data_IF_927593464728
#
_entry.id   IF_927593464728
#
_cell.length_a   1.000
_cell.length_b   1.000
_cell.length_c   1.000
_cell.angle_alpha   90.00
_cell.angle_beta   90.00
_cell.angle_gamma   90.00
#
_symmetry.space_group_name_H-M   'P 1'
#
loop_
_entity.id
_entity.type
_entity.pdbx_description
1 polymer ?
#
# COMPACT_ATOMS: atom_id res chain seq x y z
N UNK A 1 16.19 -3.66 -18.35
CA UNK A 1 15.02 -4.61 -17.63
C UNK A 1 14.13 -3.81 -16.89
N UNK A 2 12.59 -3.74 -17.97
CA UNK A 2 11.33 -3.07 -17.41
C UNK A 2 11.08 -3.64 -15.87
N UNK A 3 10.41 -2.67 -15.22
CA UNK A 3 9.72 -2.99 -14.00
C UNK A 3 8.28 -3.43 -14.77
N UNK A 4 7.81 -4.43 -14.89
CA UNK A 4 6.80 -4.89 -15.04
C UNK A 4 5.86 -4.50 -13.78
N UNK A 5 5.10 -3.66 -13.66
CA UNK A 5 4.11 -3.35 -12.40
C UNK A 5 3.26 -4.03 -12.46
N UNK A 6 3.00 -5.08 -11.35
CA UNK A 6 2.35 -6.31 -11.19
C UNK A 6 0.65 -5.15 -10.60
N UNK A 7 0.18 -5.26 -11.39
CA UNK A 7 -1.43 -4.77 -10.90
C UNK A 7 -2.30 -5.75 -10.63
N UNK A 8 -2.77 -6.14 -9.57
CA UNK A 8 -4.08 -6.83 -9.85
C UNK A 8 -5.11 -6.30 -9.81
N UNK A 9 -6.21 -6.75 -11.37
CA UNK A 9 -7.28 -6.05 -11.24
C UNK A 9 -7.98 -6.34 -10.27
N UNK A 10 -8.99 -5.13 -9.62
CA UNK A 10 -9.86 -5.71 -8.46
C UNK A 10 -10.88 -6.46 -9.00
N UNK A 11 -11.25 -6.97 -9.84
CA UNK A 11 -12.46 -7.84 -9.95
C UNK A 11 -11.83 -9.08 -10.07
N UNK A 12 -10.29 -9.35 -10.51
CA UNK A 12 -9.54 -10.65 -10.16
C UNK A 12 -9.62 -10.95 -8.88
N UNK A 13 -8.87 -9.82 -8.41
CA UNK A 13 -8.19 -10.19 -6.83
C UNK A 13 -9.53 -10.60 -6.18
N UNK A 14 -10.92 -10.12 -6.34
CA UNK A 14 -12.08 -10.60 -5.42
C UNK A 14 -12.24 -12.17 -6.15
N UNK A 15 -12.24 -12.47 -7.45
CA UNK A 15 -12.52 -13.83 -7.17
C UNK A 15 -12.20 -15.02 -6.82
N UNK A 16 -10.49 -14.68 -6.90
CA UNK A 16 -9.50 -15.20 -6.35
C UNK A 16 -9.27 -15.34 -4.83
N UNK A 17 -9.78 -14.49 -3.90
CA UNK A 17 -9.82 -14.14 -2.49
C UNK A 17 -9.63 -15.19 -1.63
N UNK A 18 -8.50 -15.55 -0.89
CA UNK A 18 -8.16 -17.14 -0.45
C UNK A 18 -8.24 -16.82 0.84
N UNK A 19 -8.92 -17.39 1.74
CA UNK A 19 -9.27 -17.40 3.30
C UNK A 19 -8.99 -15.89 3.65
N UNK A 20 -10.16 -16.03 4.76
CA UNK A 20 -10.05 -14.87 5.58
C UNK A 20 -8.65 -14.77 6.24
N UNK A 21 -8.33 -13.39 5.67
CA UNK A 21 -7.02 -13.12 6.47
C UNK A 21 -7.30 -12.07 7.49
N UNK A 22 -7.31 -12.81 8.90
CA UNK A 22 -7.72 -11.86 9.90
C UNK A 22 -6.54 -10.81 10.06
N UNK A 23 -6.97 -9.72 10.16
CA UNK A 23 -6.25 -8.33 10.78
C UNK A 23 -6.86 -8.05 11.64
N UNK A 24 -6.11 -7.50 12.97
CA UNK A 24 -6.53 -7.59 14.39
C UNK A 24 -6.90 -5.70 14.22
N UNK A 25 -8.00 -5.27 14.54
CA UNK A 25 -7.88 -3.91 14.47
C UNK A 25 -8.82 -3.36 16.45
N UNK A 26 -7.69 -4.58 17.72
CA UNK A 26 -8.02 -3.49 18.74
C UNK A 26 -6.72 -2.60 19.13
N UNK A 27 -5.98 -1.83 18.12
CA UNK A 27 -4.84 -1.54 18.81
C UNK A 27 -5.06 -0.40 17.00
N UNK A 28 -4.30 0.31 17.19
CA UNK A 28 -3.96 1.77 16.27
C UNK A 28 -3.19 0.91 15.14
N UNK A 29 -3.17 -0.25 15.20
CA UNK A 29 -2.07 -1.12 13.41
C UNK A 29 -2.48 -1.61 12.86
N UNK A 30 -3.99 -1.36 12.94
CA UNK A 30 -4.57 -2.17 11.79
C UNK A 30 -4.59 -1.91 9.77
N UNK A 31 -4.56 -0.44 10.00
CA UNK A 31 -4.32 -0.39 8.64
C UNK A 31 -2.73 -0.37 8.12
N UNK A 32 -1.78 -0.04 9.27
CA UNK A 32 -0.27 -0.87 9.43
C UNK A 32 -0.19 -2.25 8.63
N UNK A 33 -0.92 -2.97 9.31
CA UNK A 33 -0.83 -4.60 9.16
C UNK A 33 -1.63 -4.89 8.13
N UNK A 34 -2.92 -4.04 7.55
CA UNK A 34 -3.03 -4.53 6.06
C UNK A 34 -1.96 -4.16 5.41
N UNK A 35 -1.28 -2.63 5.48
CA UNK A 35 -0.13 -2.74 3.86
C UNK A 35 0.77 -4.06 3.84
N UNK A 36 1.52 -4.17 5.44
CA UNK A 36 2.23 -5.33 5.32
C UNK A 36 1.38 -6.62 4.72
N UNK A 37 0.47 -6.75 4.86
CA UNK A 37 0.28 -8.25 4.15
C UNK A 37 -0.38 -7.48 3.07
N UNK A 38 -1.22 -6.77 2.26
CA UNK A 38 -0.96 -6.36 1.06
C UNK A 38 0.63 -6.58 -0.02
N UNK A 39 1.77 -6.14 1.21
CA UNK A 39 3.09 -6.15 0.54
C UNK A 39 3.58 -7.06 0.41
N UNK A 40 3.68 -8.40 1.52
CA UNK A 40 3.62 -9.57 1.55
C UNK A 40 3.09 -9.76 0.04
N UNK A 41 1.89 -10.18 0.04
CA UNK A 41 0.68 -10.59 -0.98
C UNK A 41 1.14 -10.34 -2.45
N UNK A 42 1.77 -9.11 -2.57
CA UNK A 42 2.28 -9.01 -4.41
C UNK A 42 3.57 -9.69 -4.47
N UNK A 43 4.42 -10.22 -3.50
CA UNK A 43 5.47 -10.93 -3.47
C UNK A 43 5.74 -12.51 -3.02
N UNK A 44 4.23 -12.95 -3.20
CA UNK A 44 3.90 -14.26 -2.25
C UNK A 44 4.23 -15.30 -3.09
N UNK A 45 4.97 -14.99 -4.28
CA UNK A 45 5.48 -16.42 -5.20
C UNK A 45 7.02 -16.09 -5.17
N UNK A 46 7.48 -15.11 -4.69
CA UNK A 46 8.84 -15.00 -4.99
C UNK A 46 9.64 -15.51 -3.93
N UNK A 47 10.38 -16.39 -4.35
CA UNK A 47 11.34 -17.58 -3.31
C UNK A 47 12.60 -16.56 -2.16
N UNK A 48 12.80 -15.06 -2.92
CA UNK A 48 13.55 -14.63 -2.17
C UNK A 48 12.72 -13.29 -1.59
N UNK A 49 11.66 -13.30 -1.44
CA UNK A 49 10.85 -12.57 -0.37
C UNK A 49 11.12 -12.37 1.01
N UNK A 50 11.39 -11.19 1.55
CA UNK A 50 11.80 -10.93 2.88
C UNK A 50 11.08 -11.29 4.24
N UNK A 51 9.67 -11.70 3.32
CA UNK A 51 9.12 -12.62 4.48
C UNK A 51 7.84 -13.61 3.90
N UNK A 52 7.67 -14.16 4.12
CA UNK A 52 6.83 -15.72 3.32
C UNK A 52 5.45 -15.38 3.43
N UNK A 53 4.73 -15.32 2.56
CA UNK A 53 3.33 -15.71 2.64
C UNK A 53 3.05 -16.57 3.40
N UNK A 54 3.02 -17.68 3.29
CA UNK A 54 2.84 -18.58 4.49
C UNK A 54 2.88 -18.24 6.25
N UNK A 55 4.07 -17.48 6.41
CA UNK A 55 4.31 -16.82 7.69
C UNK A 55 3.35 -15.85 8.09
N UNK A 56 2.65 -14.72 7.23
CA UNK A 56 1.73 -13.68 7.14
C UNK A 56 0.37 -13.88 7.48
N UNK A 57 -0.01 -15.07 6.50
CA UNK A 57 -1.38 -15.85 6.51
C UNK A 57 -1.04 -16.59 7.73
N UNK A 58 -0.72 -17.19 8.01
CA UNK A 58 -0.99 -18.02 9.03
C UNK A 58 -2.04 -17.46 10.20
N UNK A 59 -2.68 -18.05 10.82
CA UNK A 59 -3.58 -17.84 11.44
C UNK A 59 -2.92 -18.06 12.95
N UNK A 60 -2.04 -17.08 13.02
CA UNK A 60 -1.28 -17.14 14.36
C UNK A 60 -1.73 -16.31 15.46
N UNK A 61 -2.74 -16.77 16.59
CA UNK A 61 -3.32 -15.82 17.40
C UNK A 61 -2.53 -14.89 18.08
N UNK A 62 -1.13 -14.87 17.87
CA UNK A 62 -0.32 -13.80 18.28
C UNK A 62 -0.34 -12.45 17.38
N UNK A 63 -0.35 -13.09 15.91
CA UNK A 63 -0.01 -11.85 15.12
C UNK A 63 1.04 -11.19 14.91
N UNK A 64 2.05 -11.79 15.10
CA UNK A 64 3.21 -11.04 16.33
C UNK A 64 4.21 -10.71 14.98
N UNK A 65 4.29 -11.25 14.02
CA UNK A 65 5.06 -10.90 12.44
C UNK A 65 4.16 -9.84 12.26
N UNK A 66 2.95 -10.00 11.63
CA UNK A 66 2.08 -8.38 11.04
C UNK A 66 2.64 -7.43 12.01
N UNK A 67 2.16 -7.29 13.33
CA UNK A 67 2.65 -6.97 14.40
C UNK A 67 3.58 -6.56 14.81
N UNK A 68 4.72 -7.00 14.57
CA UNK A 68 5.85 -6.30 14.47
C UNK A 68 6.23 -5.30 13.68
N UNK A 69 6.30 -6.12 11.94
CA UNK A 69 6.35 -5.36 10.91
C UNK A 69 5.92 -3.68 10.72
N UNK A 70 4.46 -3.92 11.13
CA UNK A 70 3.57 -2.94 11.69
C UNK A 70 4.17 -1.87 12.52
N UNK A 71 4.49 -2.46 13.70
CA UNK A 71 5.07 -1.37 14.54
C UNK A 71 6.59 -0.66 13.81
N UNK A 72 7.21 -1.37 13.06
CA UNK A 72 8.14 -0.96 11.79
C UNK A 72 7.84 0.08 10.88
N UNK A 73 6.40 -0.43 10.41
CA UNK A 73 5.80 0.75 9.85
C UNK A 73 5.59 2.47 10.27
N UNK A 74 4.96 2.00 11.29
CA UNK A 74 4.76 3.49 12.43
C UNK A 74 6.09 3.94 12.82
N UNK A 75 7.10 3.20 12.94
CA UNK A 75 8.02 3.74 13.34
C UNK A 75 8.72 4.88 12.15
N UNK A 76 9.05 4.04 11.35
CA UNK A 76 9.59 5.05 10.51
C UNK A 76 8.93 5.89 9.87
N UNK A 77 7.39 6.46 9.72
CA UNK A 77 6.24 7.31 9.22
C UNK A 77 6.08 8.10 10.78
N UNK A 78 7.06 8.41 11.93
CA UNK A 78 6.84 8.87 12.99
C UNK A 78 5.29 8.81 13.80
N UNK A 79 4.54 7.59 13.62
CA UNK A 79 3.53 7.09 14.33
C UNK A 79 3.50 6.53 15.52
N UNK A 80 4.63 6.32 16.19
CA UNK A 80 4.30 5.32 17.05
C UNK A 80 3.74 5.37 18.28
N UNK A 81 3.72 6.47 18.46
CA UNK A 81 2.31 7.01 19.49
C UNK A 81 1.17 7.34 18.86
N UNK A 82 0.72 7.20 17.77
CA UNK A 82 -0.56 7.58 17.40
C UNK A 82 -1.45 6.92 18.11
N UNK A 83 -2.61 7.57 18.30
CA UNK A 83 -3.80 6.64 19.23
C UNK A 83 -5.25 6.69 18.81
N UNK A 84 -4.98 7.44 17.38
CA UNK A 84 -6.27 7.87 17.06
C UNK A 84 -6.69 7.01 16.03
N UNK A 85 -7.74 7.33 14.88
CA UNK A 85 -8.07 6.40 13.76
C UNK A 85 -7.31 6.80 12.62
N UNK A 86 -7.03 5.75 12.30
CA UNK A 86 -6.50 6.04 10.61
C UNK A 86 -6.50 6.47 9.57
N UNK A 87 -6.50 8.07 9.08
CA UNK A 87 -6.97 8.77 8.53
C UNK A 87 -6.08 9.22 7.32
N UNK A 88 -6.25 10.29 6.51
CA UNK A 88 -5.62 10.97 5.33
C UNK A 88 -4.32 10.55 5.64
N UNK A 89 -3.92 11.46 6.62
CA UNK A 89 -2.65 12.42 7.60
C UNK A 89 -2.00 10.90 7.72
N UNK A 90 -2.43 10.00 8.47
CA UNK A 90 -1.66 9.05 8.63
C UNK A 90 -1.38 7.98 7.48
N UNK A 91 -1.85 7.91 6.17
CA UNK A 91 -1.97 7.00 4.89
C UNK A 91 -1.15 8.15 3.93
N UNK A 92 -0.77 9.35 4.09
CA UNK A 92 0.48 9.77 3.68
C UNK A 92 1.28 9.79 3.93
N UNK A 93 1.41 10.02 5.59
CA UNK A 93 2.63 9.32 5.95
C UNK A 93 3.18 7.51 6.02
N UNK A 94 2.45 7.07 5.50
CA UNK A 94 2.81 5.34 5.36
C UNK A 94 2.81 5.47 3.94
N UNK A 95 2.19 6.41 2.78
CA UNK A 95 2.78 6.15 1.64
C UNK A 95 4.09 6.73 1.29
N UNK A 96 4.66 7.50 2.19
CA UNK A 96 5.81 7.88 2.14
C UNK A 96 7.04 6.58 2.23
N UNK A 97 6.55 5.82 2.97
CA UNK A 97 7.60 4.61 3.49
C UNK A 97 7.58 3.57 2.08
N UNK A 98 6.58 3.63 1.47
CA UNK A 98 5.66 2.61 0.55
C UNK A 98 6.70 3.43 -0.80
N UNK A 99 7.28 4.40 -1.10
CA UNK A 99 8.07 4.94 -2.21
C UNK A 99 9.32 4.10 -2.34
N UNK A 100 9.52 3.86 -3.87
CA UNK A 100 9.00 4.25 -4.86
C UNK A 100 7.83 3.14 -5.65
N UNK A 101 7.87 2.37 -5.06
CA UNK A 101 7.52 0.56 -5.15
C UNK A 101 5.84 0.31 -5.13
N UNK A 102 5.54 1.33 -4.33
CA UNK A 102 3.92 0.98 -4.44
C UNK A 102 3.31 2.38 -3.97
N UNK A 103 1.85 2.12 -4.42
CA UNK A 103 0.76 3.00 -4.18
C UNK A 103 -0.72 2.66 -3.40
N UNK A 104 -0.59 3.64 -2.39
CA UNK A 104 -1.82 3.51 -1.60
C UNK A 104 -3.39 3.99 -2.30
N UNK A 105 -4.23 2.86 -2.12
CA UNK A 105 -5.37 3.27 -2.92
C UNK A 105 -6.54 2.51 -2.20
N UNK A 106 -7.31 3.92 -1.54
CA UNK A 106 -8.36 3.32 -0.84
C UNK A 106 -9.95 3.74 -1.01
N UNK A 107 -10.51 3.00 -1.30
CA UNK A 107 -12.10 2.83 -1.59
C UNK A 107 -12.88 2.67 -0.57
N UNK A 108 -14.02 3.49 -0.47
CA UNK A 108 -14.97 3.84 0.39
C UNK A 108 -16.01 2.53 -0.05
N UNK A 109 -16.50 1.75 0.99
CA UNK A 109 -17.38 0.76 0.45
C UNK A 109 -19.09 1.62 0.86
N UNK A 110 -19.00 2.16 1.80
CA UNK A 110 -20.19 3.56 2.22
C UNK A 110 -20.45 4.39 1.23
N UNK A 111 -19.83 5.22 0.33
CA UNK A 111 -19.77 6.01 -0.53
C UNK A 111 -19.28 5.25 -1.82
N UNK A 112 -20.50 4.37 -2.43
CA UNK A 112 -20.24 3.35 -3.55
C UNK A 112 -19.49 3.24 -4.25
N UNK A 113 -18.22 2.38 -3.40
CA UNK A 113 -16.76 2.41 -3.82
C UNK A 113 -16.09 3.36 -4.43
N UNK A 114 -16.28 5.14 -4.20
CA UNK A 114 -15.14 5.90 -4.58
C UNK A 114 -14.38 5.81 -3.77
N UNK A 115 -13.10 6.09 -4.59
CA UNK A 115 -11.88 6.31 -4.57
C UNK A 115 -11.70 7.70 -3.45
N UNK A 116 -11.34 7.53 -2.10
CA UNK A 116 -11.35 8.62 -1.29
C UNK A 116 -9.81 8.74 -0.97
N UNK A 117 -8.73 8.21 -1.60
CA UNK A 117 -6.84 8.26 -1.37
C UNK A 117 -6.54 7.95 -2.14
N UNK A 118 -5.46 8.44 -3.06
CA UNK A 118 -4.81 8.09 -3.55
C UNK A 118 -3.57 8.81 -3.45
N UNK A 119 -2.32 7.74 -3.23
CA UNK A 119 -1.12 8.01 -2.39
C UNK A 119 -0.13 8.93 -3.67
N UNK A 120 0.44 9.50 -3.27
CA UNK A 120 1.85 10.04 -4.42
C UNK A 120 2.30 9.03 -4.74
N UNK A 121 2.55 8.99 -6.07
CA UNK A 121 3.85 8.53 -6.84
C UNK A 121 4.81 9.43 -6.79
N UNK A 122 6.35 8.60 -6.13
CA UNK A 122 7.38 9.71 -6.62
C UNK A 122 7.92 8.86 -8.00
N UNK A 123 7.49 9.56 -9.17
CA UNK A 123 8.35 9.48 -10.28
C UNK A 123 9.82 10.15 -10.19
N UNK A 124 10.91 9.36 -9.89
CA UNK A 124 11.94 10.54 -9.80
C UNK A 124 11.85 11.16 -11.25
N UNK A 125 11.72 12.38 -11.57
CA UNK A 125 11.92 13.29 -12.35
C UNK A 125 13.49 12.92 -12.57
N UNK A 126 13.82 12.35 -13.73
CA UNK A 126 15.62 12.73 -14.37
C UNK A 126 15.85 14.01 -14.18
N UNK A 127 16.90 14.44 -12.67
CA UNK A 127 17.58 15.38 -12.75
C UNK A 127 18.96 15.72 -14.19
N UNK A 128 17.94 17.01 -14.66
CA UNK A 128 18.63 17.75 -15.88
C UNK A 128 19.14 16.96 -17.18
N UNK A 129 18.82 18.02 -18.49
CA UNK A 129 18.74 18.91 -19.00
C UNK A 129 18.08 19.25 -20.61
N UNK A 130 17.22 19.96 -20.62
CA UNK A 130 16.76 20.43 -22.33
C UNK A 130 15.72 21.21 -22.16
N UNK A 131 15.52 22.79 -21.82
CA UNK A 131 14.65 23.14 -21.95
C UNK A 131 14.61 22.97 -23.28
N UNK A 132 13.28 22.57 -24.19
CA UNK A 132 12.72 22.77 -25.55
C UNK A 132 11.18 22.90 -25.32
N UNK A 133 10.93 24.42 -25.63
CA UNK A 133 9.51 25.01 -26.37
C UNK A 133 8.09 24.85 -25.81
N UNK A 134 7.03 25.76 -25.35
CA UNK A 134 6.08 25.94 -25.40
C UNK A 134 5.64 26.05 -26.90
N UNK A 135 5.47 25.25 -26.57
CA UNK A 135 3.70 25.15 -28.04
C UNK A 135 2.75 24.06 -27.11
N UNK A 136 1.24 24.98 -27.63
CA UNK A 136 -0.19 24.06 -27.74
C UNK A 136 -0.74 23.47 -27.33
N UNK A 137 -1.33 23.28 -26.95
CA UNK A 137 -3.29 23.45 -26.60
C UNK A 137 -3.80 21.46 -26.75
N UNK A 138 -4.73 21.45 -25.33
CA UNK A 138 -6.47 21.35 -25.75
C UNK A 138 -6.54 19.68 -24.70
N UNK A 139 -7.18 19.95 -24.11
CA UNK A 139 -8.06 18.90 -23.45
C UNK A 139 -8.66 18.36 -24.39
N UNK A 140 -8.86 17.06 -24.16
CA UNK A 140 -9.99 16.40 -24.73
C UNK A 140 -10.58 14.99 -23.67
N UNK A 141 -11.14 15.52 -23.02
CA UNK A 141 -12.59 14.50 -22.40
C UNK A 141 -12.68 13.40 -23.33
N UNK A 142 -12.70 12.07 -23.21
CA UNK A 142 -13.11 10.79 -23.62
C UNK A 142 -13.60 10.13 -22.22
#
# INVERSE_FOLDING_TARGET
IHNAHQYLKHKDFLKDKPRIILIRNEDNLCFARALVVARVYIHKKDMNAMYKWQSIQKFDKTHVLQTKIAKEFMTLTGLTNYQGSCGFHQWEKLQTVLLPNYQIKIFSKEQFKDLIFRGHLCFMQPVGNEQVEEDTMQEKIL
#
